data_IF_189101390938
#
_entry.id   IF_189101390938
#
_cell.length_a   1.000
_cell.length_b   1.000
_cell.length_c   1.000
_cell.angle_alpha   90.00
_cell.angle_beta   90.00
_cell.angle_gamma   90.00
#
_symmetry.space_group_name_H-M   'P 1'
#
loop_
_entity.id
_entity.type
_entity.pdbx_description
1 polymer ?
#
# COMPACT_ATOMS: atom_id res chain seq x y z
N UNK A 1 -18.84 -20.38 4.03
CA UNK A 1 -18.65 -20.49 2.47
C UNK A 1 -19.44 -19.51 2.12
N UNK A 2 -18.83 -18.50 1.51
CA UNK A 2 -19.78 -17.49 1.10
C UNK A 2 -20.49 -18.32 0.06
N UNK A 3 -21.39 -17.75 -0.49
CA UNK A 3 -22.09 -18.65 -1.54
C UNK A 3 -21.30 -17.83 -2.88
N UNK A 4 -20.59 -18.57 -3.40
CA UNK A 4 -19.57 -18.64 -4.77
C UNK A 4 -20.41 -18.37 -6.00
N UNK A 5 -22.17 -18.90 -5.97
CA UNK A 5 -22.33 -18.79 -7.39
C UNK A 5 -23.21 -16.90 -7.81
N UNK A 6 -23.22 -17.10 -8.88
CA UNK A 6 -23.32 -15.67 -9.49
C UNK A 6 -24.66 -15.85 -9.89
N UNK A 7 -25.70 -15.20 -9.56
CA UNK A 7 -26.77 -15.25 -10.41
C UNK A 7 -26.94 -14.17 -11.07
N UNK A 8 -26.70 -13.11 -11.24
CA UNK A 8 -26.97 -12.05 -12.21
C UNK A 8 -25.76 -11.33 -12.87
N UNK A 9 -26.10 -10.09 -13.50
CA UNK A 9 -25.00 -8.58 -13.90
C UNK A 9 -25.45 -7.73 -13.12
N UNK A 10 -24.33 -7.13 -12.63
CA UNK A 10 -24.62 -6.01 -11.55
C UNK A 10 -24.42 -4.83 -12.59
N UNK A 11 -25.12 -3.64 -12.17
CA UNK A 11 -24.73 -2.62 -12.94
C UNK A 11 -24.65 -1.33 -12.09
N UNK A 12 -23.55 -0.59 -11.68
CA UNK A 12 -24.27 0.98 -11.48
C UNK A 12 -25.21 1.86 -12.00
N UNK A 13 -26.24 1.87 -10.86
CA UNK A 13 -27.58 2.42 -11.27
C UNK A 13 -27.57 3.44 -10.20
N UNK A 14 -28.66 4.33 -10.56
CA UNK A 14 -29.25 5.06 -9.16
C UNK A 14 -31.09 4.75 -8.95
N UNK A 15 -31.52 4.18 -8.19
CA UNK A 15 -30.76 3.96 -7.23
C UNK A 15 -29.45 2.70 -7.18
N UNK A 16 -28.58 2.78 -6.18
CA UNK A 16 -27.46 1.98 -6.42
C UNK A 16 -28.20 0.12 -6.62
N UNK A 17 -27.56 -0.39 -7.41
CA UNK A 17 -27.42 -1.73 -7.68
C UNK A 17 -27.46 -2.22 -5.69
N UNK A 18 -28.01 -3.12 -5.48
CA UNK A 18 -28.01 -3.90 -4.02
C UNK A 18 -28.26 -5.57 -3.94
N UNK A 19 -27.89 -5.97 -3.27
CA UNK A 19 -28.18 -7.28 -2.35
C UNK A 19 -26.83 -8.04 -2.37
N UNK A 20 -27.30 -9.19 -2.29
CA UNK A 20 -25.86 -10.17 -1.49
C UNK A 20 -24.95 -10.54 -2.29
N UNK A 21 -26.00 -10.78 -3.90
CA UNK A 21 -24.35 -10.33 -4.96
C UNK A 21 -23.35 -9.38 -4.73
N UNK A 22 -23.72 -8.30 -4.35
CA UNK A 22 -22.63 -7.09 -4.29
C UNK A 22 -21.88 -7.75 -2.84
N UNK A 23 -22.54 -7.94 -2.08
CA UNK A 23 -21.55 -8.02 -0.93
C UNK A 23 -20.72 -9.21 -1.08
N UNK A 24 -21.11 -10.18 -1.83
CA UNK A 24 -20.31 -11.08 -1.98
C UNK A 24 -19.17 -10.75 -2.82
N UNK A 25 -19.33 -10.02 -4.10
CA UNK A 25 -18.15 -9.14 -4.50
C UNK A 25 -17.40 -8.63 -4.06
N UNK A 26 -17.88 -7.50 -3.13
CA UNK A 26 -16.59 -6.88 -2.32
C UNK A 26 -16.05 -7.58 -1.35
N UNK A 27 -16.69 -8.30 -0.81
CA UNK A 27 -15.88 -9.53 -0.16
C UNK A 27 -14.63 -10.12 -0.42
N UNK A 28 -14.92 -10.44 -1.87
CA UNK A 28 -13.86 -11.07 -2.99
C UNK A 28 -13.35 -9.76 -3.21
N UNK A 29 -13.58 -9.19 -3.63
CA UNK A 29 -12.02 -7.84 -3.92
C UNK A 29 -11.69 -7.68 -2.89
N UNK A 30 -12.05 -7.25 -1.86
CA UNK A 30 -11.14 -7.11 -0.38
C UNK A 30 -10.20 -8.48 -0.07
N UNK A 31 -10.43 -9.79 -0.50
CA UNK A 31 -9.53 -10.82 -0.39
C UNK A 31 -8.46 -10.70 -1.50
N UNK A 32 -9.16 -10.21 -2.80
CA UNK A 32 -8.02 -10.24 -4.07
C UNK A 32 -7.15 -8.92 -3.47
N UNK A 33 -7.61 -7.79 -2.79
CA UNK A 33 -7.01 -6.95 -2.35
C UNK A 33 -5.87 -7.46 -0.94
N UNK A 34 -6.31 -7.87 -0.21
CA UNK A 34 -5.18 -8.65 1.23
C UNK A 34 -4.33 -9.30 0.46
N UNK A 35 -5.04 -10.33 -0.56
CA UNK A 35 -3.41 -11.18 -1.44
C UNK A 35 -2.53 -10.41 -2.23
N UNK A 36 -2.84 -9.73 -2.53
CA UNK A 36 -1.84 -8.81 -3.79
C UNK A 36 -2.19 -7.22 -3.51
N UNK A 37 -1.65 -7.20 -2.13
CA UNK A 37 -1.82 -5.53 -1.00
C UNK A 37 -0.54 -4.67 -1.84
N UNK A 38 0.91 -5.29 -2.47
CA UNK A 38 1.70 -4.68 -3.08
C UNK A 38 1.24 -4.36 -4.53
N UNK A 39 -0.01 -4.53 -4.89
CA UNK A 39 0.06 -3.81 -6.01
C UNK A 39 -1.47 -3.05 -6.19
N UNK A 40 -2.56 -3.34 -5.49
CA UNK A 40 -4.08 -2.89 -5.19
C UNK A 40 -4.23 -2.64 -3.91
N UNK A 41 -4.53 -1.54 -3.50
CA UNK A 41 -4.65 -0.99 -2.28
C UNK A 41 -5.81 -0.40 -1.87
N UNK A 42 -6.66 -0.99 -1.73
CA UNK A 42 -8.35 -1.03 -1.14
C UNK A 42 -9.18 -1.89 0.12
N UNK A 43 -9.81 -0.73 0.71
CA UNK A 43 -10.81 -2.08 1.50
C UNK A 43 -12.33 -1.05 1.59
N UNK A 44 -13.12 -2.06 0.95
CA UNK A 44 -14.86 -1.49 0.72
C UNK A 44 -15.47 -2.11 1.63
N UNK A 45 -15.95 -1.58 2.19
CA UNK A 45 -17.59 -1.64 3.34
C UNK A 45 -18.14 -2.45 2.57
N UNK A 46 -18.15 -3.96 2.90
CA UNK A 46 -19.16 -5.10 2.48
C UNK A 46 -21.09 -4.81 2.85
N UNK A 47 -21.34 -3.69 2.53
CA UNK A 47 -22.57 -3.25 2.52
C UNK A 47 -23.66 -3.31 1.85
N UNK A 48 -23.56 -4.06 0.36
CA UNK A 48 -24.45 -4.98 -0.84
C UNK A 48 -24.33 -3.78 -0.86
N UNK A 49 -24.01 -2.63 -1.35
CA UNK A 49 -24.17 -1.75 -2.23
C UNK A 49 -23.36 -1.36 -3.24
N UNK A 50 -23.44 -1.35 -4.74
CA UNK A 50 -22.67 -1.44 -5.91
C UNK A 50 -22.47 0.43 -6.08
N UNK A 51 -21.93 0.97 -5.23
CA UNK A 51 -21.19 2.15 -5.55
C UNK A 51 -20.78 2.04 -6.66
N UNK A 52 -19.87 3.17 -7.01
CA UNK A 52 -18.21 3.86 -7.62
C UNK A 52 -16.95 3.03 -7.49
N UNK A 53 -16.92 3.03 -5.99
CA UNK A 53 -15.75 2.51 -5.28
C UNK A 53 -15.26 1.32 -5.46
N UNK A 54 -16.75 -0.09 -5.69
CA UNK A 54 -17.07 -1.21 -5.60
C UNK A 54 -16.37 -1.40 -7.26
N UNK A 55 -17.02 -0.55 -8.26
CA UNK A 55 -17.00 -0.85 -9.60
C UNK A 55 -15.57 -0.34 -10.00
N UNK A 56 -14.46 0.48 -8.81
CA UNK A 56 -13.45 0.54 -9.98
C UNK A 56 -12.42 -0.22 -8.92
N UNK A 57 -12.90 -0.99 -8.06
CA UNK A 57 -12.21 -2.44 -7.41
C UNK A 57 -12.36 -3.28 -8.52
N UNK A 58 -13.48 -3.52 -9.27
CA UNK A 58 -13.79 -4.27 -10.38
C UNK A 58 -12.78 -4.38 -11.25
N UNK A 59 -13.03 -3.06 -11.60
CA UNK A 59 -11.91 -2.78 -12.91
C UNK A 59 -10.50 -3.00 -12.29
N UNK A 60 -9.81 -2.72 -11.32
CA UNK A 60 -8.37 -3.14 -10.77
C UNK A 60 -8.22 -4.48 -10.94
N UNK A 61 -9.32 -5.33 -9.99
CA UNK A 61 -9.07 -6.64 -9.65
C UNK A 61 -8.92 -7.44 -11.21
N UNK A 62 -10.00 -6.95 -12.27
CA UNK A 62 -10.12 -7.73 -12.89
C UNK A 62 -9.21 -7.72 -14.62
N UNK A 63 -8.57 -6.47 -13.91
CA UNK A 63 -7.72 -6.57 -14.68
C UNK A 63 -6.09 -6.91 -14.40
N UNK A 64 -5.72 -7.10 -12.98
CA UNK A 64 -4.94 -7.86 -12.32
C UNK A 64 -5.07 -9.70 -11.95
N UNK A 65 -6.51 -10.13 -12.78
CA UNK A 65 -6.36 -11.04 -12.70
C UNK A 65 -6.56 -11.53 -13.89
N UNK A 66 -6.01 -11.13 -14.94
CA UNK A 66 -5.56 -11.10 -16.53
C UNK A 66 -7.28 -11.27 -17.58
N UNK A 67 -8.12 -10.25 -16.58
CA UNK A 67 -9.15 -9.62 -18.11
C UNK A 67 -8.07 -8.77 -18.94
N UNK A 68 -8.95 -8.76 -20.35
CA UNK A 68 -8.14 -8.29 -21.30
C UNK A 68 -8.73 -6.56 -21.59
N UNK A 69 -7.47 -5.51 -21.54
CA UNK A 69 -7.72 -3.85 -21.80
C UNK A 69 -9.58 -3.68 -22.28
N UNK A 70 -9.70 -4.06 -23.17
CA UNK A 70 -10.89 -3.91 -23.85
C UNK A 70 -12.18 -4.23 -22.95
N UNK A 71 -12.14 -5.26 -22.71
CA UNK A 71 -13.41 -5.53 -21.36
C UNK A 71 -13.47 -5.12 -20.32
N UNK A 72 -12.14 -4.37 -19.41
CA UNK A 72 -12.00 -3.63 -18.57
C UNK A 72 -12.53 -2.32 -18.82
N UNK A 73 -12.35 -1.83 -19.95
CA UNK A 73 -13.11 -0.80 -20.54
C UNK A 73 -14.09 -0.58 -20.49
N UNK A 74 -14.73 -1.78 -21.02
CA UNK A 74 -16.21 -1.88 -21.48
C UNK A 74 -16.67 -1.89 -19.96
N UNK A 75 -16.27 -2.54 -18.85
CA UNK A 75 -17.05 -2.22 -17.59
C UNK A 75 -17.04 -1.08 -16.86
N UNK A 76 -16.02 0.00 -17.17
CA UNK A 76 -15.78 1.31 -16.89
C UNK A 76 -16.92 2.65 -17.51
N UNK A 77 -17.09 1.73 -18.97
CA UNK A 77 -18.04 2.18 -20.02
C UNK A 77 -19.49 2.24 -19.68
N UNK A 78 -19.87 0.98 -19.73
CA UNK A 78 -21.40 0.33 -19.21
C UNK A 78 -21.83 0.43 -18.06
N UNK A 79 -20.98 0.29 -17.06
CA UNK A 79 -21.08 0.56 -15.97
C UNK A 79 -21.82 -0.91 -15.52
N UNK A 80 -21.48 -2.24 -16.39
CA UNK A 80 -21.80 -3.39 -15.94
C UNK A 80 -20.60 -4.50 -15.43
N UNK A 81 -21.19 -5.22 -14.83
CA UNK A 81 -19.99 -6.45 -13.88
C UNK A 81 -21.25 -7.58 -14.32
N UNK A 82 -20.64 -8.09 -15.45
CA UNK A 82 -21.06 -9.16 -15.96
C UNK A 82 -20.83 -10.66 -15.15
N UNK A 83 -21.99 -11.34 -15.40
CA UNK A 83 -21.58 -12.46 -14.43
C UNK A 83 -19.72 -13.35 -14.48
N UNK A 84 -20.09 -13.49 -15.86
CA UNK A 84 -18.72 -13.96 -16.22
C UNK A 84 -17.17 -13.30 -15.78
N UNK A 85 -17.30 -12.01 -15.67
CA UNK A 85 -16.46 -11.21 -14.64
C UNK A 85 -16.10 -11.36 -13.28
N UNK A 86 -17.81 -11.50 -12.71
CA UNK A 86 -17.58 -12.18 -11.34
C UNK A 86 -17.18 -13.47 -11.15
N UNK A 87 -17.60 -14.25 -11.59
CA UNK A 87 -17.03 -16.09 -12.03
C UNK A 87 -15.90 -15.82 -11.78
N UNK A 88 -14.97 -14.98 -12.96
CA UNK A 88 -13.57 -15.03 -12.73
C UNK A 88 -13.03 -14.63 -11.61
N UNK A 89 -13.67 -13.72 -10.79
CA UNK A 89 -13.00 -12.80 -9.57
C UNK A 89 -13.19 -13.87 -8.45
N UNK A 90 -14.54 -14.79 -8.23
CA UNK A 90 -14.87 -15.18 -7.40
C UNK A 90 -14.06 -16.74 -7.27
N UNK A 91 -13.88 -16.97 -8.68
CA UNK A 91 -13.43 -18.78 -9.18
C UNK A 91 -12.53 -18.20 -10.00
N UNK A 92 -11.29 -18.36 -9.21
CA UNK A 92 -10.20 -17.97 -9.91
C UNK A 92 -9.40 -19.16 -10.51
N UNK A 93 -9.77 -20.37 -10.08
CA UNK A 93 -9.64 -21.68 -10.95
C UNK A 93 -9.84 -22.09 -11.87
N UNK A 94 -11.41 -21.33 -12.42
CA UNK A 94 -11.81 -21.37 -13.89
C UNK A 94 -11.86 -20.57 -14.31
N UNK A 95 -10.37 -19.38 -14.36
CA UNK A 95 -9.72 -19.07 -15.65
C UNK A 95 -8.83 -20.00 -16.54
N UNK A 96 -8.97 -19.76 -17.91
CA UNK A 96 -8.23 -20.08 -19.37
C UNK A 96 -7.02 -20.15 -18.73
N UNK A 97 -6.08 -20.37 -19.46
CA UNK A 97 -4.57 -20.80 -19.51
C UNK A 97 -3.61 -19.56 -19.93
N UNK A 98 -4.87 -18.70 -21.03
CA UNK A 98 -4.83 -17.57 -21.61
C UNK A 98 -4.63 -16.30 -20.51
N UNK A 99 -5.78 -16.36 -19.61
CA UNK A 99 -5.59 -15.73 -18.55
C UNK A 99 -4.98 -15.58 -17.42
N UNK A 100 -4.54 -16.74 -17.11
CA UNK A 100 -3.66 -17.46 -16.28
C UNK A 100 -2.34 -16.74 -16.52
N UNK A 101 -1.86 -16.99 -17.81
CA UNK A 101 -0.62 -16.38 -18.44
C UNK A 101 -0.54 -14.57 -18.50
N UNK A 102 -1.62 -14.35 -18.65
CA UNK A 102 -1.70 -12.56 -18.92
C UNK A 102 -1.72 -12.44 -17.69
N UNK A 103 -2.62 -12.85 -16.45
CA UNK A 103 -2.52 -12.19 -15.01
C UNK A 103 -1.23 -11.67 -14.23
N UNK A 104 -0.15 -13.57 -14.34
CA UNK A 104 0.94 -13.52 -14.71
C UNK A 104 1.43 -12.84 -14.84
N UNK A 105 1.88 -12.40 -15.74
CA UNK A 105 3.04 -11.47 -16.99
C UNK A 105 2.86 -10.02 -16.32
N UNK A 106 1.37 -9.74 -16.44
CA UNK A 106 0.58 -8.57 -16.00
C UNK A 106 1.54 -8.23 -14.45
N UNK A 107 1.09 -9.30 -13.42
CA UNK A 107 1.39 -8.90 -12.45
C UNK A 107 3.30 -9.07 -11.89
N UNK A 108 3.92 -9.43 -12.91
CA UNK A 108 5.13 -9.07 -12.95
C UNK A 108 5.71 -7.72 -13.17
N UNK A 109 4.94 -7.21 -14.51
CA UNK A 109 5.07 -6.14 -14.75
C UNK A 109 5.42 -5.16 -13.66
N UNK A 110 4.17 -5.40 -13.36
CA UNK A 110 3.42 -4.28 -11.99
C UNK A 110 4.11 -3.98 -10.93
N UNK A 111 4.64 -5.28 -10.41
CA UNK A 111 5.64 -5.46 -9.60
C UNK A 111 7.38 -4.61 -9.95
N UNK A 112 7.78 -5.22 -11.35
CA UNK A 112 8.96 -4.20 -11.86
C UNK A 112 8.95 -2.98 -12.09
N UNK A 113 7.45 -2.19 -12.21
CA UNK A 113 7.14 -0.62 -12.22
C UNK A 113 7.07 -0.41 -10.64
N UNK A 114 6.96 -0.82 -9.45
CA UNK A 114 6.60 -0.57 -8.39
C UNK A 114 7.89 -0.82 -7.82
N UNK A 115 8.79 -1.71 -8.29
CA UNK A 115 10.51 -1.59 -7.78
C UNK A 115 11.39 -0.99 -8.57
N UNK A 116 11.20 -0.05 -9.91
CA UNK A 116 11.55 0.65 -10.52
C UNK A 116 11.47 2.12 -9.80
N UNK A 117 9.97 2.18 -9.27
CA UNK A 117 9.66 3.23 -8.29
C UNK A 117 10.47 3.56 -7.08
N UNK A 118 10.63 2.50 -6.17
CA UNK A 118 11.81 2.19 -5.38
C UNK A 118 13.34 2.74 -5.83
N UNK A 119 13.16 3.65 -6.72
CA UNK A 119 14.35 3.82 -6.80
C UNK A 119 14.68 5.55 -6.25
N UNK A 120 15.72 5.82 -5.63
CA UNK A 120 15.56 6.91 -4.73
C UNK A 120 15.62 7.80 -5.85
N UNK A 121 16.23 8.25 -6.67
CA UNK A 121 16.73 9.28 -7.83
C UNK A 121 15.23 9.44 -8.76
N UNK A 122 14.35 8.33 -8.51
CA UNK A 122 12.74 8.46 -9.15
C UNK A 122 11.77 9.22 -8.13
N UNK A 123 12.05 9.11 -7.18
CA UNK A 123 11.20 10.38 -6.14
C UNK A 123 11.17 11.48 -6.52
N UNK A 124 10.15 11.74 -6.48
CA UNK A 124 9.24 12.96 -6.94
C UNK A 124 9.13 13.91 -5.65
N UNK A 125 10.34 14.73 -5.44
CA UNK A 125 9.74 15.80 -3.85
C UNK A 125 9.28 16.86 -4.32
N UNK A 126 8.39 17.37 -3.59
CA UNK A 126 7.78 18.93 -3.07
C UNK A 126 8.31 19.15 -1.46
N UNK A 127 8.05 20.18 -1.72
CA UNK A 127 9.24 20.91 -0.70
C UNK A 127 7.95 21.54 0.09
N UNK A 128 6.55 21.44 -0.34
CA UNK A 128 5.84 21.90 1.02
C UNK A 128 5.75 21.54 1.89
N UNK A 129 5.79 22.34 3.37
CA UNK A 129 5.95 21.83 4.45
C UNK A 129 4.28 21.52 4.93
N UNK A 130 3.99 20.57 5.67
CA UNK A 130 3.14 20.09 5.98
C UNK A 130 1.94 19.19 5.22
N UNK A 131 1.04 18.67 5.09
CA UNK A 131 0.07 17.30 4.22
C UNK A 131 0.20 18.18 2.73
N UNK A 132 0.53 17.34 1.93
CA UNK A 132 0.72 15.52 2.45
C UNK A 132 2.41 15.45 2.52
N UNK A 133 3.18 16.11 1.90
CA UNK A 133 4.82 15.81 1.05
C UNK A 133 5.70 16.57 2.66
N UNK A 134 5.07 16.74 3.47
CA UNK A 134 6.14 17.21 4.87
C UNK A 134 7.14 17.73 4.24
N UNK A 135 7.62 18.87 3.89
CA UNK A 135 8.99 19.62 2.78
C UNK A 135 9.41 17.94 2.14
N UNK A 136 9.04 17.21 1.99
CA UNK A 136 9.64 16.50 0.80
C UNK A 136 9.76 14.61 1.39
N UNK A 137 9.66 14.89 2.82
CA UNK A 137 9.87 13.35 3.75
C UNK A 137 8.68 12.65 3.27
N UNK A 138 7.36 13.50 3.56
CA UNK A 138 6.60 12.52 3.27
C UNK A 138 6.39 11.93 1.74
N UNK A 139 7.14 12.47 0.51
CA UNK A 139 7.27 11.94 -0.96
C UNK A 139 8.33 10.94 -0.50
N UNK A 140 9.36 10.55 -0.22
CA UNK A 140 10.23 9.36 0.65
C UNK A 140 9.80 8.51 1.21
N UNK A 141 8.94 8.87 1.73
CA UNK A 141 8.23 8.06 2.92
C UNK A 141 7.22 6.82 2.20
N UNK A 142 6.57 7.45 1.02
CA UNK A 142 5.09 7.07 0.49
C UNK A 142 5.53 6.27 -0.46
N UNK A 143 6.98 6.53 -1.58
CA UNK A 143 7.20 6.44 -3.00
C UNK A 143 8.20 5.39 -2.86
N UNK A 144 9.13 5.17 -1.38
CA UNK A 144 10.35 4.42 -1.63
C UNK A 144 10.83 3.70 -0.47
N UNK A 145 10.04 4.02 0.48
CA UNK A 145 10.31 3.50 2.28
C UNK A 145 8.70 2.18 2.42
N UNK A 146 7.88 3.11 2.71
CA UNK A 146 6.79 2.26 3.02
C UNK A 146 6.73 1.05 1.94
N UNK A 147 7.18 1.23 0.33
CA UNK A 147 7.01 0.46 -0.65
C UNK A 147 8.15 -0.97 -0.56
N UNK A 148 8.77 -0.20 0.31
CA UNK A 148 10.45 -1.17 0.41
C UNK A 148 10.19 -2.11 1.24
N UNK A 149 9.47 -1.81 2.71
CA UNK A 149 9.17 -2.57 3.61
C UNK A 149 7.98 -3.18 3.41
N UNK A 150 7.22 -2.73 2.44
CA UNK A 150 5.74 -3.82 2.10
C UNK A 150 6.65 -4.75 1.40
N UNK A 151 7.60 -4.52 0.58
CA UNK A 151 7.75 -5.51 -0.37
C UNK A 151 8.77 -6.89 0.43
N UNK A 152 9.21 -6.36 1.59
CA UNK A 152 9.84 -7.61 2.57
C UNK A 152 8.50 -7.85 3.27
N UNK A 153 7.72 -7.96 3.16
CA UNK A 153 6.51 -8.56 4.16
C UNK A 153 6.19 -7.98 5.14
N UNK A 154 6.43 -6.51 5.45
CA UNK A 154 6.43 -5.79 6.58
C UNK A 154 4.94 -5.45 6.31
N UNK A 155 3.96 -5.06 7.35
CA UNK A 155 3.02 -4.49 7.18
C UNK A 155 2.87 -3.07 7.36
N UNK A 156 2.05 -2.27 6.88
CA UNK A 156 1.81 -0.75 7.57
C UNK A 156 1.59 -0.47 8.83
N UNK A 157 2.35 -0.33 9.80
CA UNK A 157 1.64 0.51 11.03
C UNK A 157 1.60 2.03 10.86
N UNK A 158 1.96 2.24 11.85
CA UNK A 158 1.41 3.83 12.75
C UNK A 158 2.64 4.56 11.52
N UNK A 159 1.59 5.73 11.49
CA UNK A 159 2.34 6.92 10.89
C UNK A 159 2.07 7.89 11.33
N UNK A 160 1.80 9.05 10.94
CA UNK A 160 1.43 10.68 11.39
C UNK A 160 0.64 10.54 12.56
N UNK A 161 1.11 11.27 13.59
CA UNK A 161 0.16 11.26 14.59
C UNK A 161 -0.16 12.87 15.12
N UNK A 162 -1.48 13.57 15.33
CA UNK A 162 -1.65 14.48 16.22
C UNK A 162 -1.22 14.74 17.41
N UNK A 163 -0.43 15.91 18.35
CA UNK A 163 0.00 15.43 19.72
C UNK A 163 -1.04 14.64 20.83
N UNK A 164 -2.21 14.50 20.34
CA UNK A 164 -2.94 13.98 21.16
C UNK A 164 -3.15 12.74 20.98
N UNK A 165 -2.87 12.24 19.26
CA UNK A 165 -2.44 10.71 19.25
C UNK A 165 -1.03 10.10 20.02
N UNK A 166 -0.30 10.94 19.85
CA UNK A 166 1.09 10.38 20.30
C UNK A 166 1.26 10.38 21.96
N UNK A 167 0.83 11.29 22.31
CA UNK A 167 0.24 11.72 23.88
C UNK A 167 -0.62 9.96 24.57
N UNK A 168 -1.52 9.78 23.29
CA UNK A 168 -2.39 8.60 23.81
C UNK A 168 -1.16 6.95 23.70
N UNK A 169 -0.40 7.04 22.98
CA UNK A 169 0.54 5.78 23.07
C UNK A 169 1.78 6.45 23.55
N UNK A 170 2.39 7.19 24.91
CA UNK A 170 3.52 7.31 25.62
C UNK A 170 4.33 7.94 24.56
N UNK A 171 4.11 8.76 23.40
CA UNK A 171 5.27 9.25 22.51
C UNK A 171 5.78 10.18 23.11
N UNK A 172 7.08 10.20 22.77
CA UNK A 172 8.08 11.51 22.74
C UNK A 172 7.61 12.98 22.17
N UNK A 173 7.36 13.89 22.72
CA UNK A 173 7.48 15.14 22.82
C UNK A 173 8.27 16.14 21.09
N UNK A 174 9.27 14.89 21.03
CA UNK A 174 10.21 15.14 20.01
C UNK A 174 10.42 14.08 18.52
N UNK A 175 8.51 13.30 18.56
CA UNK A 175 8.77 12.54 18.04
C UNK A 175 8.63 12.97 16.86
N UNK A 176 9.11 11.64 15.85
CA UNK A 176 8.88 12.40 13.89
C UNK A 176 7.46 12.34 13.13
N UNK A 177 6.45 11.36 14.67
CA UNK A 177 5.22 11.26 14.21
C UNK A 177 4.73 12.36 14.30
N UNK A 178 4.96 13.63 15.01
CA UNK A 178 3.91 14.50 15.15
C UNK A 178 3.76 15.03 13.65
N UNK A 179 2.70 15.49 13.55
CA UNK A 179 1.85 16.40 12.66
C UNK A 179 2.57 17.83 12.97
N UNK A 180 2.70 18.44 14.09
CA UNK A 180 3.33 19.74 14.04
C UNK A 180 4.97 20.03 13.31
N UNK A 181 5.39 18.52 13.70
CA UNK A 181 6.83 18.50 12.50
C UNK A 181 6.74 18.35 11.05
N UNK A 182 6.66 19.78 10.32
CA UNK A 182 6.09 19.94 9.36
C UNK A 182 6.93 19.57 8.15
N UNK A 183 8.31 19.20 8.00
CA UNK A 183 9.40 18.74 7.33
C UNK A 183 9.86 17.03 8.00
N UNK A 184 9.06 16.52 8.48
CA UNK A 184 9.57 14.73 8.86
C UNK A 184 8.13 14.53 8.57
N UNK A 185 8.33 13.03 8.09
CA UNK A 185 7.46 11.58 8.38
C UNK A 185 8.34 11.03 9.17
N UNK A 186 7.32 9.72 9.40
CA UNK A 186 7.74 8.54 10.12
C UNK A 186 6.90 7.36 10.03
N UNK A 187 7.47 6.72 9.99
CA UNK A 187 6.17 5.27 9.78
C UNK A 187 6.93 4.18 10.36
N UNK A 188 6.39 3.18 11.45
CA UNK A 188 6.48 1.74 11.98
C UNK A 188 6.31 1.01 11.16
N UNK A 189 6.29 -0.10 10.68
CA UNK A 189 5.92 -1.34 10.89
C UNK A 189 6.36 -2.46 11.87
N UNK A 190 5.56 -2.81 12.06
CA UNK A 190 5.18 -3.99 12.99
C UNK A 190 5.78 -5.50 12.70
N UNK A 191 6.70 -5.86 14.07
CA UNK A 191 7.47 -6.85 13.58
C UNK A 191 8.42 -7.26 14.63
N UNK A 192 8.54 -8.68 15.41
CA UNK A 192 9.24 -9.51 16.10
C UNK A 192 10.58 -9.66 15.84
N UNK A 193 10.63 -9.42 14.37
CA UNK A 193 12.06 -10.13 13.26
C UNK A 193 12.34 -8.76 12.34
N UNK A 194 12.42 -7.89 12.71
CA UNK A 194 12.79 -6.78 11.75
C UNK A 194 14.11 -5.89 11.81
N UNK A 195 15.36 -7.31 12.17
CA UNK A 195 17.15 -6.65 12.19
C UNK A 195 16.99 -6.78 10.70
N UNK A 196 17.00 -7.50 9.52
CA UNK A 196 17.20 -8.01 8.47
C UNK A 196 16.36 -6.90 7.35
N UNK A 197 15.23 -6.36 7.93
CA UNK A 197 14.47 -5.35 6.83
C UNK A 197 15.00 -3.93 7.24
N UNK A 198 15.40 -3.78 8.52
CA UNK A 198 16.31 -2.21 9.06
C UNK A 198 17.39 -2.26 8.21
N UNK A 199 17.84 -3.50 8.11
CA UNK A 199 19.37 -3.13 7.61
C UNK A 199 19.60 -3.42 6.02
N UNK A 200 18.66 -3.97 5.23
CA UNK A 200 18.26 -3.63 4.03
C UNK A 200 17.52 -2.34 3.48
N UNK A 201 16.87 -1.98 4.53
CA UNK A 201 16.57 -0.39 4.18
C UNK A 201 17.81 0.38 4.48
N UNK A 202 18.45 0.46 5.35
CA UNK A 202 19.53 1.25 5.28
C UNK A 202 20.42 1.05 4.21
N UNK A 203 20.82 0.00 3.84
CA UNK A 203 21.35 -0.26 3.17
C UNK A 203 20.97 0.13 1.17
N UNK A 204 19.48 0.16 1.46
CA UNK A 204 18.55 0.73 0.13
C UNK A 204 19.14 2.33 0.03
N UNK A 205 19.18 3.07 1.22
CA UNK A 205 19.23 4.28 1.46
C UNK A 205 20.80 4.62 0.95
N UNK A 206 22.00 3.97 0.93
CA UNK A 206 22.79 4.14 0.39
C UNK A 206 24.15 4.46 1.92
N UNK A 207 23.67 3.34 3.24
CA UNK A 207 23.84 3.31 4.54
C UNK A 207 24.81 1.96 4.78
N UNK A 208 25.81 1.98 4.81
CA UNK A 208 26.37 0.21 5.16
C UNK A 208 26.84 0.17 6.51
N UNK A 209 26.53 1.90 7.12
CA UNK A 209 27.10 1.48 9.07
C UNK A 209 25.95 1.67 9.97
N UNK A 210 24.60 1.53 8.91
CA UNK A 210 23.71 0.58 10.11
C UNK A 210 24.31 0.12 11.23
N UNK A 211 23.51 -0.05 12.25
CA UNK A 211 23.59 -1.07 13.39
C UNK A 211 22.54 -1.03 13.90
N UNK A 212 21.83 -1.81 14.41
CA UNK A 212 20.53 -2.30 15.78
C UNK A 212 21.07 -1.27 16.73
N UNK A 213 19.96 -1.02 18.20
CA UNK A 213 19.89 -0.27 18.85
C UNK A 213 20.69 0.91 19.11
N UNK A 214 20.48 1.78 17.76
CA UNK A 214 21.11 2.67 17.95
C UNK A 214 19.78 3.88 17.64
N UNK A 215 19.76 5.10 17.98
CA UNK A 215 19.30 6.09 17.94
C UNK A 215 19.95 7.36 16.52
N UNK A 216 21.02 6.62 15.65
CA UNK A 216 21.80 7.65 15.07
C UNK A 216 20.86 8.03 13.95
N UNK A 217 21.17 9.43 13.33
CA UNK A 217 20.24 9.35 12.03
C UNK A 217 21.65 9.38 10.94
N UNK A 218 20.99 9.61 10.11
CA UNK A 218 21.98 8.87 8.85
C UNK A 218 21.45 10.00 7.27
N UNK A 219 22.62 10.38 6.72
CA UNK A 219 22.18 11.44 5.78
C UNK A 219 22.13 10.97 4.20
N UNK A 220 21.29 11.24 3.44
CA UNK A 220 20.89 9.96 2.12
C UNK A 220 20.37 11.29 1.18
N UNK A 221 20.00 10.68 0.03
CA UNK A 221 19.75 11.64 -1.26
C UNK A 221 18.38 10.80 -1.72
N UNK A 222 17.44 12.03 -2.01
CA UNK A 222 16.21 10.96 -2.74
C UNK A 222 15.96 11.96 -3.93
N UNK A 223 15.16 12.00 -5.06
CA UNK A 223 15.07 12.94 -6.26
C UNK A 223 15.62 14.44 -6.06
N UNK A 224 17.19 14.01 -5.98
CA UNK A 224 18.25 15.40 -6.03
C UNK A 224 17.86 16.06 -4.84
N UNK A 225 17.43 15.75 -3.84
CA UNK A 225 17.59 16.37 -2.21
C UNK A 225 18.07 15.76 -1.75
N UNK A 226 18.51 16.22 -0.06
CA UNK A 226 19.31 15.90 1.01
C UNK A 226 17.91 15.65 1.94
N UNK A 227 18.39 14.31 2.64
CA UNK A 227 17.54 13.86 4.03
C UNK A 227 18.36 13.21 5.17
N UNK A 228 17.61 13.05 6.14
CA UNK A 228 18.46 12.33 6.95
C UNK A 228 17.31 11.71 7.59
N UNK A 229 17.71 10.33 7.50
CA UNK A 229 16.93 8.94 7.74
C UNK A 229 17.38 8.88 9.24
N UNK A 230 16.26 7.70 10.26
CA UNK A 230 16.68 7.33 11.42
C UNK A 230 15.37 6.31 11.52
N UNK A 231 16.75 4.88 11.38
CA UNK A 231 16.29 3.75 11.13
C UNK A 231 16.30 2.86 12.63
N UNK A 232 15.39 2.86 13.42
CA UNK A 232 15.13 2.02 14.78
C UNK A 232 14.76 0.55 14.61
N UNK A 233 15.68 -0.52 15.20
CA UNK A 233 15.29 -1.52 15.43
C UNK A 233 16.26 -2.08 16.34
N UNK A 234 15.23 -2.81 18.02
CA UNK A 234 16.24 -3.55 18.61
C UNK A 234 15.26 -3.60 20.19
N UNK A 235 15.57 -4.78 21.12
CA UNK A 235 14.87 -4.32 22.21
C UNK A 235 15.67 -3.24 23.12
N UNK A 236 17.02 -3.14 23.01
CA UNK A 236 17.76 -2.35 23.80
C UNK A 236 17.29 -0.21 23.60
N UNK A 237 16.80 -0.30 22.96
CA UNK A 237 15.92 0.95 22.75
C UNK A 237 14.59 1.15 22.93
N UNK A 238 13.85 0.42 23.24
CA UNK A 238 12.28 -0.33 23.09
C UNK A 238 11.65 -0.21 21.59
N UNK A 239 12.56 -0.81 20.52
CA UNK A 239 11.77 -0.94 19.51
C UNK A 239 12.20 -2.33 19.12
N UNK A 240 11.55 -3.31 19.62
CA UNK A 240 12.19 -5.13 19.29
C UNK A 240 10.68 -5.58 18.31
N UNK A 241 9.23 -5.02 18.63
CA UNK A 241 8.08 -5.36 18.03
C UNK A 241 7.94 -4.18 17.24
N UNK A 242 9.19 -3.32 16.57
CA UNK A 242 8.30 -3.11 14.93
C UNK A 242 9.21 -2.35 14.27
N UNK A 243 9.99 -1.84 13.39
CA UNK A 243 10.86 -1.10 12.85
C UNK A 243 10.69 0.18 12.72
N UNK A 244 11.06 1.28 13.34
CA UNK A 244 10.74 2.70 12.73
C UNK A 244 11.68 3.01 11.82
N UNK A 245 10.77 3.74 11.25
CA UNK A 245 11.30 4.82 10.12
C UNK A 245 10.78 6.05 10.14
N UNK A 246 12.08 7.16 10.56
CA UNK A 246 12.22 8.61 10.68
C UNK A 246 12.66 9.12 9.69
N UNK A 247 12.03 9.91 8.63
CA UNK A 247 12.49 10.96 7.55
C UNK A 247 12.91 12.44 7.85
N UNK A 248 13.76 13.50 7.89
CA UNK A 248 13.76 14.68 8.10
C UNK A 248 13.99 15.67 6.66
N UNK A 249 13.75 16.70 6.44
CA UNK A 249 14.70 17.07 5.42
C UNK A 249 15.84 17.84 6.37
N UNK A 250 16.69 17.91 5.40
CA UNK A 250 18.20 18.69 6.39
C UNK A 250 17.88 19.88 5.85
#
# INVERSE_FOLDING_TARGET
MADDQVHRDLRLTTPLTEGPDVKVLQQTLNAIATQFQRIVDFKLVEDGLLGEKTLLATVKSAHLMGLLRNRVTDIERSHVITQQVQRMLRRPNTRSDAQKARAQRRREDLRKKLDKRANLKAVKVALTPGLPHWGGSGDVMTQFIEPFMVKRGLPLGSGRRTPQENDRVGGSKSSDHLTTKTTTAARDFPTFTGEDDARALAEALGVSSWQPNTFTRFPFSAGGRSFGAQILWGAAIAHGDHVHVGVART
#
